data_IF_374882927368
#
_entry.id   IF_374882927368
#
_cell.length_a   1.000
_cell.length_b   1.000
_cell.length_c   1.000
_cell.angle_alpha   90.00
_cell.angle_beta   90.00
_cell.angle_gamma   90.00
#
_symmetry.space_group_name_H-M   'P 1'
#
loop_
_entity.id
_entity.type
_entity.pdbx_description
1 polymer ?
#
# COMPACT_ATOMS: atom_id res chain seq x y z
N UNK A 1 -22.10 11.18 -30.29
CA UNK A 1 -21.28 10.21 -29.44
C UNK A 1 -20.70 11.32 -28.85
N UNK A 2 -19.32 11.27 -28.81
CA UNK A 2 -18.81 12.26 -28.24
C UNK A 2 -18.59 13.80 -27.64
N UNK A 3 -19.38 14.44 -27.78
CA UNK A 3 -20.22 15.80 -27.13
C UNK A 3 -20.62 15.27 -25.74
N UNK A 4 -21.99 13.93 -26.20
CA UNK A 4 -22.23 13.34 -24.46
C UNK A 4 -20.93 13.10 -23.37
N UNK A 5 -20.08 12.18 -23.91
CA UNK A 5 -18.58 11.55 -23.11
C UNK A 5 -18.11 12.70 -22.79
N UNK A 6 -18.10 14.04 -23.69
CA UNK A 6 -17.27 14.91 -22.95
C UNK A 6 -18.46 15.83 -21.66
N UNK A 7 -19.35 15.76 -22.01
CA UNK A 7 -20.35 16.45 -20.73
C UNK A 7 -20.03 15.91 -19.33
N UNK A 8 -20.33 14.51 -19.59
CA UNK A 8 -20.43 13.39 -18.62
C UNK A 8 -19.13 12.87 -18.39
N UNK A 9 -17.67 13.17 -19.13
CA UNK A 9 -16.58 12.91 -18.03
C UNK A 9 -15.88 13.72 -17.36
N UNK A 10 -16.47 15.32 -18.10
CA UNK A 10 -16.16 16.73 -17.91
C UNK A 10 -17.11 16.36 -16.09
N UNK A 11 -18.45 15.95 -15.99
CA UNK A 11 -18.75 16.08 -14.81
C UNK A 11 -18.65 15.43 -13.62
N UNK A 12 -18.42 14.03 -14.24
CA UNK A 12 -17.71 13.06 -13.62
C UNK A 12 -16.37 13.09 -12.85
N UNK A 13 -15.60 13.61 -14.23
CA UNK A 13 -14.32 14.14 -13.79
C UNK A 13 -14.32 15.23 -12.43
N UNK A 14 -14.70 16.13 -12.80
CA UNK A 14 -15.17 17.01 -11.74
C UNK A 14 -15.30 16.69 -10.48
N UNK A 15 -16.54 16.20 -10.33
CA UNK A 15 -16.69 15.40 -9.12
C UNK A 15 -15.94 14.26 -8.35
N UNK A 16 -15.80 13.37 -8.98
CA UNK A 16 -14.78 12.27 -8.38
C UNK A 16 -13.19 12.68 -8.37
N UNK A 17 -12.66 13.76 -9.14
CA UNK A 17 -11.32 14.45 -9.17
C UNK A 17 -10.97 14.88 -7.92
N UNK A 18 -11.74 15.10 -6.91
CA UNK A 18 -11.62 15.44 -5.62
C UNK A 18 -11.44 14.57 -4.59
N UNK A 19 -11.55 12.78 -5.11
CA UNK A 19 -11.82 11.94 -4.14
C UNK A 19 -10.47 11.18 -4.83
N UNK A 20 -9.92 11.56 -5.93
CA UNK A 20 -8.51 10.75 -6.59
C UNK A 20 -7.94 11.18 -6.08
N UNK A 21 -7.98 12.98 -6.46
CA UNK A 21 -6.93 13.78 -5.69
C UNK A 21 -6.57 13.27 -4.36
N UNK A 22 -7.38 13.36 -3.27
CA UNK A 22 -7.25 12.80 -2.11
C UNK A 22 -6.18 11.18 -1.49
N UNK A 23 -6.94 10.32 -2.62
CA UNK A 23 -6.35 9.29 -2.10
C UNK A 23 -4.89 9.21 -3.18
N UNK A 24 -5.08 10.00 -4.05
CA UNK A 24 -3.49 9.83 -4.64
C UNK A 24 -2.28 10.40 -3.85
N UNK A 25 -2.92 11.61 -3.12
CA UNK A 25 -1.53 12.47 -2.29
C UNK A 25 -1.43 11.64 -0.74
N UNK A 26 -2.53 10.99 -0.26
CA UNK A 26 -1.95 9.88 0.64
C UNK A 26 -1.59 8.98 0.42
N UNK A 27 -1.73 8.58 -1.10
CA UNK A 27 -0.98 6.94 -1.29
C UNK A 27 0.77 7.36 -2.08
N UNK A 28 1.02 8.58 -2.35
CA UNK A 28 2.26 9.32 -2.78
C UNK A 28 3.21 9.60 -1.09
N UNK A 29 2.05 9.92 -0.27
CA UNK A 29 2.61 9.69 1.15
C UNK A 29 3.15 8.46 1.55
N UNK A 30 2.11 7.06 1.30
CA UNK A 30 2.76 6.27 2.07
C UNK A 30 4.02 5.59 1.79
N UNK A 31 4.02 5.56 0.10
CA UNK A 31 4.89 5.25 -0.50
C UNK A 31 6.32 5.07 -0.15
N UNK A 32 6.43 6.53 0.21
CA UNK A 32 7.76 7.10 1.30
C UNK A 32 7.93 7.49 2.30
N UNK A 33 7.03 6.08 2.81
CA UNK A 33 6.71 6.71 4.46
C UNK A 33 8.05 5.65 5.22
N UNK A 34 8.46 5.10 4.46
CA UNK A 34 9.83 4.75 5.36
C UNK A 34 11.10 5.71 5.14
N UNK A 35 11.15 6.24 4.38
CA UNK A 35 12.42 7.86 3.49
C UNK A 35 11.96 9.00 4.83
N UNK A 36 10.55 9.17 4.32
CA UNK A 36 9.66 10.06 5.49
C UNK A 36 10.29 9.98 6.76
N UNK A 37 10.13 8.30 7.53
CA UNK A 37 10.18 8.39 8.62
C UNK A 37 12.21 8.29 9.11
N UNK A 38 12.52 8.14 8.04
CA UNK A 38 14.37 8.16 8.30
C UNK A 38 14.79 9.55 8.61
N UNK A 39 14.42 10.12 7.96
CA UNK A 39 14.48 11.65 7.91
C UNK A 39 13.88 12.25 9.38
N UNK A 40 12.42 11.69 9.79
CA UNK A 40 11.90 12.40 10.59
C UNK A 40 11.66 11.89 11.96
N UNK A 41 12.58 10.64 11.97
CA UNK A 41 12.53 10.09 13.55
C UNK A 41 13.87 9.83 13.81
N UNK A 42 14.46 9.62 14.91
CA UNK A 42 15.28 9.19 15.46
C UNK A 42 15.27 7.84 14.89
N UNK A 43 16.96 7.40 14.46
CA UNK A 43 17.45 6.09 14.52
C UNK A 43 18.02 5.15 15.23
N UNK A 44 17.65 4.10 15.54
CA UNK A 44 17.78 3.30 16.35
C UNK A 44 18.97 2.91 16.12
N UNK A 45 20.13 3.69 16.39
CA UNK A 45 21.53 3.00 16.19
C UNK A 45 21.85 1.97 17.46
N UNK A 46 21.98 0.66 16.48
CA UNK A 46 22.16 -0.57 17.58
C UNK A 46 23.84 -0.60 17.30
N UNK A 47 24.49 -0.81 17.96
CA UNK A 47 26.07 -1.39 17.87
C UNK A 47 26.02 -2.64 17.41
N UNK A 48 26.71 -2.90 16.58
CA UNK A 48 27.08 -4.19 15.63
C UNK A 48 27.65 -5.06 16.55
N UNK A 49 27.10 -6.10 17.17
CA UNK A 49 27.39 -6.78 17.90
C UNK A 49 27.98 -8.53 17.33
N UNK A 50 28.57 -9.11 17.48
CA UNK A 50 29.30 -10.10 17.06
C UNK A 50 28.53 -11.65 17.35
N UNK A 51 27.64 -11.12 18.46
CA UNK A 51 26.38 -12.02 19.33
C UNK A 51 25.53 -12.85 18.54
N UNK A 52 25.65 -13.95 19.01
CA UNK A 52 24.68 -14.94 18.46
C UNK A 52 23.08 -14.08 18.78
N UNK A 53 22.44 -13.91 17.23
CA UNK A 53 20.82 -13.51 17.59
C UNK A 53 19.97 -14.04 18.35
N UNK A 54 19.11 -13.53 19.40
CA UNK A 54 18.00 -13.90 19.89
C UNK A 54 17.27 -14.94 19.18
N UNK A 55 16.92 -16.50 19.80
CA UNK A 55 16.41 -16.89 19.12
C UNK A 55 14.72 -16.96 19.38
N UNK A 56 13.88 -17.08 17.72
CA UNK A 56 12.28 -16.59 17.88
C UNK A 56 11.07 -17.03 18.79
N UNK A 57 12.17 -17.67 20.24
CA UNK A 57 10.86 -18.20 21.37
C UNK A 57 11.86 -17.15 22.35
N UNK A 58 12.79 -16.75 22.45
CA UNK A 58 13.44 -15.79 23.33
C UNK A 58 12.46 -14.12 23.02
N UNK A 59 12.77 -13.83 21.31
CA UNK A 59 11.81 -12.52 21.09
C UNK A 59 10.73 -12.48 21.56
N UNK A 60 9.96 -14.19 21.39
CA UNK A 60 8.06 -14.12 21.62
C UNK A 60 8.19 -13.87 22.93
N UNK A 61 9.13 -14.15 23.82
CA UNK A 61 8.92 -14.46 25.19
C UNK A 61 9.10 -12.90 25.92
N UNK A 62 10.11 -12.31 25.00
CA UNK A 62 10.26 -10.93 25.57
C UNK A 62 9.28 -9.74 24.96
N UNK A 63 8.60 -9.92 24.11
CA UNK A 63 7.41 -9.23 23.03
C UNK A 63 6.35 -9.75 24.23
N UNK A 64 5.77 -10.29 24.98
CA UNK A 64 4.97 -10.97 25.53
C UNK A 64 5.10 -10.72 26.85
N UNK A 65 6.08 -9.62 27.03
CA UNK A 65 6.40 -9.13 28.65
C UNK A 65 5.44 -7.80 28.44
N UNK A 66 5.62 -7.23 27.19
CA UNK A 66 4.42 -6.03 26.96
C UNK A 66 3.25 -5.91 26.63
N UNK A 67 3.04 -7.43 25.44
CA UNK A 67 1.87 -7.24 25.64
C UNK A 67 1.28 -9.24 25.64
N UNK A 68 1.06 -9.43 27.06
CA UNK A 68 0.60 -10.75 27.57
C UNK A 68 -0.75 -11.49 26.95
N UNK A 69 -1.28 -10.75 26.58
CA UNK A 69 -2.93 -11.30 26.00
C UNK A 69 -2.92 -11.08 24.41
N UNK A 70 -1.66 -10.45 23.98
CA UNK A 70 -2.18 -10.27 22.24
C UNK A 70 -1.02 -11.51 21.55
N UNK A 71 -2.23 -11.82 20.15
CA UNK A 71 -1.40 -12.58 19.17
C UNK A 71 -0.15 -11.80 18.69
N UNK A 72 0.87 -12.51 18.39
CA UNK A 72 2.04 -12.39 17.37
C UNK A 72 1.64 -12.44 16.04
N UNK A 73 1.60 -12.33 15.28
CA UNK A 73 1.13 -11.86 13.38
C UNK A 73 2.65 -12.76 13.24
N UNK A 74 3.90 -12.06 13.80
CA UNK A 74 5.42 -12.41 12.95
C UNK A 74 6.57 -11.47 13.54
N UNK A 75 7.31 -12.38 13.94
CA UNK A 75 8.64 -11.77 14.35
C UNK A 75 9.64 -11.56 12.55
N UNK A 76 9.69 -10.56 12.92
CA UNK A 76 10.93 -9.72 11.67
C UNK A 76 12.27 -9.74 12.15
N UNK A 77 13.30 -10.18 11.35
CA UNK A 77 14.58 -10.25 11.80
C UNK A 77 15.34 -9.88 10.67
N UNK A 78 16.42 -8.61 10.50
CA UNK A 78 17.05 -8.51 9.24
C UNK A 78 18.63 -8.99 10.02
N UNK A 79 19.48 -8.10 10.03
CA UNK A 79 20.49 -7.83 10.34
C UNK A 79 20.84 -7.64 12.01
N UNK A 80 22.07 -7.80 12.71
CA UNK A 80 22.31 -7.36 13.93
C UNK A 80 22.47 -6.09 14.56
N UNK A 81 22.49 -4.88 13.09
CA UNK A 81 22.39 -3.77 13.18
C UNK A 81 20.92 -3.36 13.75
N UNK A 82 20.12 -4.06 13.21
CA UNK A 82 18.51 -3.64 13.08
C UNK A 82 17.97 -4.36 14.35
N UNK A 83 16.66 -3.52 15.08
CA UNK A 83 15.99 -4.25 15.64
C UNK A 83 15.07 -5.39 15.70
N UNK A 84 14.93 -6.54 15.96
CA UNK A 84 13.87 -7.09 15.96
C UNK A 84 12.61 -6.82 15.86
N UNK A 85 11.58 -6.52 15.46
CA UNK A 85 10.25 -6.16 14.84
C UNK A 85 9.24 -7.50 15.66
N UNK A 86 8.70 -7.24 16.86
CA UNK A 86 7.81 -8.37 17.58
C UNK A 86 6.27 -7.74 16.52
N UNK A 87 5.38 -8.06 15.90
CA UNK A 87 4.21 -7.86 14.99
C UNK A 87 3.20 -8.07 15.85
N UNK A 88 2.32 -7.32 16.68
CA UNK A 88 1.17 -7.95 17.28
C UNK A 88 -0.40 -7.23 16.32
N UNK A 89 -0.53 -8.20 15.76
CA UNK A 89 -1.91 -8.35 15.00
C UNK A 89 -3.27 -8.78 15.38
N UNK A 90 -4.21 -8.35 15.71
CA UNK A 90 -5.89 -8.79 16.22
C UNK A 90 -6.76 -8.46 15.52
N UNK A 91 -7.75 -8.74 14.78
CA UNK A 91 -9.09 -8.01 13.70
C UNK A 91 -10.18 -7.75 15.07
N UNK A 92 -10.41 -8.65 16.25
CA UNK A 92 -11.62 -8.68 17.51
C UNK A 92 -10.96 -8.94 18.21
N UNK A 93 -10.85 -8.04 19.89
CA UNK A 93 -10.76 -6.13 18.90
C UNK A 93 -9.79 -5.97 18.38
N UNK A 94 -9.31 -4.92 17.55
CA UNK A 94 -8.70 -4.54 16.75
C UNK A 94 -7.91 -3.84 17.36
N UNK A 95 -6.26 -4.89 17.17
CA UNK A 95 -5.43 -3.91 17.69
C UNK A 95 -3.80 -4.41 17.04
N UNK A 96 -3.23 -3.35 16.56
CA UNK A 96 -1.84 -3.32 15.68
C UNK A 96 -1.05 -2.44 16.43
N UNK A 97 -0.11 -3.17 16.49
CA UNK A 97 1.02 -2.26 17.20
C UNK A 97 2.52 -3.56 17.37
N UNK A 98 3.52 -2.73 17.25
CA UNK A 98 5.08 -3.99 17.28
C UNK A 98 5.92 -3.23 18.06
N UNK A 99 6.61 -4.54 18.98
CA UNK A 99 7.69 -4.29 19.82
C UNK A 99 8.69 -4.70 18.90
N UNK A 100 9.63 -3.38 19.32
CA UNK A 100 11.31 -3.76 18.98
C UNK A 100 11.85 -3.89 20.14
N UNK A 101 12.91 -4.74 19.81
CA UNK A 101 13.80 -5.78 20.50
C UNK A 101 15.20 -5.70 20.06
N UNK A 102 16.07 -5.38 20.89
CA UNK A 102 17.90 -5.26 20.88
C UNK A 102 17.62 -7.19 20.44
N UNK A 103 18.47 -6.94 18.92
CA UNK A 103 18.75 -8.64 18.65
C UNK A 103 19.72 -9.42 19.37
N UNK A 104 20.29 -9.16 20.55
CA UNK A 104 21.28 -9.80 20.46
C UNK A 104 21.01 -9.27 22.00
N UNK A 105 21.29 -8.21 23.16
CA UNK A 105 20.75 -7.97 24.45
C UNK A 105 19.27 -8.44 24.89
N UNK A 106 18.19 -8.37 24.17
CA UNK A 106 17.04 -8.84 24.36
C UNK A 106 16.05 -7.21 25.38
N UNK A 107 17.02 -6.49 25.38
CA UNK A 107 16.43 -4.95 25.79
C UNK A 107 15.19 -4.86 25.33
N UNK A 108 13.99 -4.34 25.32
CA UNK A 108 12.78 -3.62 24.52
C UNK A 108 13.02 -1.94 24.10
N UNK A 109 13.59 -1.83 22.85
CA UNK A 109 14.25 -0.46 22.37
C UNK A 109 12.88 0.62 22.22
N UNK A 110 12.09 0.13 21.70
CA UNK A 110 10.78 0.89 21.42
C UNK A 110 9.54 0.10 21.23
N UNK A 111 8.72 0.55 21.61
CA UNK A 111 6.79 0.50 21.06
C UNK A 111 6.02 1.32 20.26
N UNK A 112 5.71 0.28 19.12
CA UNK A 112 4.79 1.17 18.01
C UNK A 112 3.59 1.56 17.81
N UNK A 113 2.26 2.43 18.10
CA UNK A 113 1.09 1.69 17.92
C UNK A 113 0.63 2.30 15.97
N UNK A 114 0.60 1.52 15.45
CA UNK A 114 0.30 1.27 13.83
C UNK A 114 -0.99 1.61 13.55
N UNK A 115 -1.74 1.84 14.74
CA UNK A 115 -3.11 2.54 14.45
C UNK A 115 -3.20 3.67 14.84
N UNK A 116 -2.11 4.97 15.21
CA UNK A 116 -2.29 6.19 15.66
C UNK A 116 -1.15 6.83 14.85
N UNK A 117 -1.07 8.06 15.11
CA UNK A 117 0.31 9.11 14.33
C UNK A 117 -0.07 9.67 13.08
N UNK A 118 0.94 10.34 12.29
CA UNK A 118 0.59 10.40 10.91
C UNK A 118 0.44 9.95 9.89
N UNK A 119 0.89 8.72 10.10
CA UNK A 119 0.90 7.50 8.74
C UNK A 119 -0.25 6.85 8.50
N UNK A 120 -1.07 6.43 10.24
CA UNK A 120 -2.20 5.66 10.28
C UNK A 120 -3.11 6.82 9.79
N UNK A 121 -3.08 8.09 9.85
CA UNK A 121 -3.91 9.06 9.50
C UNK A 121 -3.85 9.23 8.14
N UNK A 122 -2.46 9.03 7.08
CA UNK A 122 -2.36 9.10 5.67
C UNK A 122 -3.31 7.90 5.26
N UNK A 123 -3.06 6.83 5.92
CA UNK A 123 -3.70 5.14 5.30
C UNK A 123 -4.93 5.12 5.46
N UNK A 124 -5.46 5.74 6.39
CA UNK A 124 -7.03 6.10 6.77
C UNK A 124 -7.31 6.60 5.68
N UNK A 125 -7.21 8.43 5.24
CA UNK A 125 -7.50 8.72 4.52
C UNK A 125 -7.50 8.22 3.21
N UNK A 126 -6.82 7.84 2.47
CA UNK A 126 -6.17 6.78 1.47
C UNK A 126 -7.31 5.58 1.20
N UNK A 127 -7.76 4.75 2.15
CA UNK A 127 -8.51 3.76 1.94
C UNK A 127 -10.25 3.88 2.68
N UNK A 128 -9.92 4.62 3.34
CA UNK A 128 -11.15 4.77 3.96
C UNK A 128 -11.95 6.41 3.78
N UNK A 129 -11.21 7.49 3.35
CA UNK A 129 -11.31 9.18 3.45
C UNK A 129 -11.53 9.33 4.55
N UNK A 130 -10.79 8.59 5.85
CA UNK A 130 -11.51 9.02 7.15
C UNK A 130 -12.78 9.33 7.42
N UNK A 131 -13.53 8.15 6.75
CA UNK A 131 -14.57 7.80 7.01
C UNK A 131 -15.41 6.56 7.86
N UNK A 132 -15.95 6.34 8.50
CA UNK A 132 -16.02 5.12 8.51
C UNK A 132 -15.75 3.66 7.91
N UNK A 133 -15.33 2.80 8.03
CA UNK A 133 -14.41 1.69 7.54
C UNK A 133 -15.39 1.38 5.98
N UNK A 134 -17.10 0.78 6.96
CA UNK A 134 -18.42 0.12 6.13
C UNK A 134 -18.49 1.18 4.92
N UNK A 135 -17.99 2.40 5.10
CA UNK A 135 -18.47 3.79 3.86
C UNK A 135 -17.20 3.99 2.89
N UNK A 136 -15.97 4.42 3.77
CA UNK A 136 -15.23 4.75 3.18
C UNK A 136 -14.65 3.87 2.25
N UNK A 137 -14.46 2.71 2.66
CA UNK A 137 -13.70 1.44 1.97
C UNK A 137 -14.84 1.59 0.13
N UNK A 138 -15.71 1.96 0.92
CA UNK A 138 -16.67 1.53 -0.83
C UNK A 138 -16.52 2.73 -1.47
N UNK A 139 -16.61 3.80 -1.37
CA UNK A 139 -16.47 5.10 -1.95
C UNK A 139 -15.20 5.22 -2.31
N UNK A 140 -14.00 4.91 -1.57
CA UNK A 140 -12.42 4.62 -2.20
C UNK A 140 -12.51 3.59 -3.54
N UNK A 141 -12.64 2.37 -3.34
CA UNK A 141 -13.55 1.07 -4.16
C UNK A 141 -13.93 1.43 -5.19
N UNK A 142 -15.49 2.31 -5.48
CA UNK A 142 -15.67 2.50 -6.59
C UNK A 142 -15.34 3.71 -6.82
N UNK A 143 -14.68 4.23 -6.36
CA UNK A 143 -14.41 5.56 -7.26
C UNK A 143 -12.88 5.35 -7.69
N UNK A 144 -11.84 4.50 -7.87
CA UNK A 144 -11.38 3.62 -8.92
C UNK A 144 -12.11 2.86 -10.08
N UNK A 145 -13.35 2.40 -10.07
CA UNK A 145 -14.09 1.79 -10.59
C UNK A 145 -14.32 3.32 -11.85
N UNK A 146 -14.67 4.29 -11.16
CA UNK A 146 -14.85 5.70 -11.93
C UNK A 146 -13.81 6.09 -12.18
N UNK A 147 -12.80 6.05 -11.91
CA UNK A 147 -11.71 6.53 -12.43
C UNK A 147 -10.89 5.70 -13.45
N UNK A 148 -11.30 4.26 -13.55
CA UNK A 148 -10.87 3.88 -15.26
C UNK A 148 -12.04 4.21 -16.08
N UNK A 149 -13.02 4.30 -15.96
CA UNK A 149 -14.04 5.18 -16.68
C UNK A 149 -13.67 6.38 -17.18
N UNK A 150 -13.21 7.17 -16.55
CA UNK A 150 -12.75 8.39 -17.21
C UNK A 150 -11.67 8.23 -17.30
N UNK A 151 -10.96 7.16 -17.35
CA UNK A 151 -9.12 7.46 -18.25
C UNK A 151 -9.32 6.87 -19.76
N UNK A 152 -10.69 5.90 -19.27
CA UNK A 152 -11.04 5.33 -21.11
C UNK A 152 -11.67 6.27 -21.73
N UNK A 153 -12.49 6.62 -21.38
CA UNK A 153 -13.62 7.76 -22.02
C UNK A 153 -12.76 9.17 -22.10
N UNK A 154 -11.51 9.56 -21.49
CA UNK A 154 -10.65 10.67 -21.55
C UNK A 154 -9.59 10.10 -22.93
N UNK A 155 -8.87 8.91 -23.09
CA UNK A 155 -7.72 8.43 -24.21
C UNK A 155 -8.70 8.74 -25.49
N UNK A 156 -10.25 7.94 -25.24
CA UNK A 156 -11.73 8.14 -26.06
C UNK A 156 -11.62 9.83 -27.02
N UNK A 157 -11.74 10.46 -26.32
CA UNK A 157 -12.05 12.03 -26.19
C UNK A 157 -10.51 12.36 -26.83
N UNK A 158 -9.53 12.13 -26.31
CA UNK A 158 -8.12 12.72 -26.95
C UNK A 158 -7.80 12.02 -28.30
N UNK A 159 -8.35 10.92 -28.23
CA UNK A 159 -7.87 10.59 -30.25
C UNK A 159 -8.58 11.42 -31.03
N UNK A 160 -7.75 11.49 -31.65
CA UNK A 160 -7.90 12.47 -32.86
C UNK A 160 -8.61 12.22 -34.26
N UNK A 161 -10.01 13.14 -34.63
CA UNK A 161 -11.22 12.62 -35.49
C UNK A 161 -9.88 12.97 -37.06
N UNK A 162 -9.29 14.10 -36.91
CA UNK A 162 -8.60 14.40 -37.95
C UNK A 162 -7.48 14.37 -38.07
N UNK A 163 -6.50 14.20 -39.11
CA UNK A 163 -5.10 13.67 -38.76
C UNK A 163 -4.77 15.40 -39.07
N UNK A 164 -4.97 16.86 -39.63
CA UNK A 164 -4.73 17.74 -39.44
C UNK A 164 -3.78 18.76 -38.40
N UNK A 165 -5.13 18.12 -37.02
CA UNK A 165 -4.67 18.45 -35.34
C UNK A 165 -4.05 17.76 -34.98
N UNK A 166 -3.52 16.42 -35.53
CA UNK A 166 -2.30 15.57 -34.29
C UNK A 166 -1.38 16.12 -33.40
N UNK A 167 -1.08 17.13 -34.45
CA UNK A 167 0.98 17.71 -33.72
C UNK A 167 0.44 18.52 -32.03
N UNK A 168 -0.93 19.38 -32.83
CA UNK A 168 -1.38 19.91 -31.22
C UNK A 168 -1.85 19.04 -29.84
N UNK A 169 -2.13 17.75 -30.05
CA UNK A 169 -2.51 16.97 -29.08
C UNK A 169 -1.42 16.18 -28.13
N UNK A 170 0.24 16.55 -29.17
CA UNK A 170 1.35 16.07 -28.32
C UNK A 170 2.05 16.89 -28.07
N UNK A 171 2.04 18.29 -27.98
CA UNK A 171 3.11 19.58 -27.57
C UNK A 171 2.26 20.32 -27.16
N UNK A 172 2.34 21.29 -26.43
CA UNK A 172 2.15 22.71 -26.26
C UNK A 172 2.51 23.72 -27.46
N UNK A 173 1.31 24.33 -27.96
CA UNK A 173 1.58 25.17 -29.22
C UNK A 173 1.15 26.34 -28.57
N UNK A 174 2.11 26.78 -27.50
CA UNK A 174 0.92 28.60 -27.03
C UNK A 174 1.87 29.77 -27.41
N UNK A 175 0.86 30.12 -28.22
CA UNK A 175 1.06 31.79 -28.24
C UNK A 175 1.04 32.93 -27.07
N UNK A 176 1.88 33.90 -27.47
CA UNK A 176 1.22 35.04 -26.35
C UNK A 176 0.04 35.33 -26.06
N UNK A 177 -1.12 35.21 -27.20
CA UNK A 177 -2.63 35.67 -27.31
C UNK A 177 -3.53 34.54 -26.85
N UNK A 178 -2.64 33.03 -25.97
CA UNK A 178 -3.41 31.89 -26.03
C UNK A 178 -4.14 32.09 -24.22
N UNK A 179 -5.30 31.89 -24.34
CA UNK A 179 -6.22 31.99 -23.09
C UNK A 179 -6.01 31.24 -22.00
N UNK A 180 -6.21 31.58 -20.59
CA UNK A 180 -6.23 30.58 -19.62
C UNK A 180 -7.09 29.00 -20.12
N UNK A 181 -8.52 29.08 -20.66
CA UNK A 181 -8.73 28.37 -20.82
C UNK A 181 -8.36 27.17 -21.72
N UNK A 182 -7.78 27.42 -22.66
CA UNK A 182 -7.07 26.65 -23.90
C UNK A 182 -5.82 26.08 -23.13
N UNK A 183 -4.39 27.15 -22.53
CA UNK A 183 -4.06 26.20 -21.58
C UNK A 183 -4.42 25.38 -20.57
N UNK A 184 -5.42 25.11 -20.15
CA UNK A 184 -5.27 24.52 -18.45
C UNK A 184 -6.33 23.06 -20.04
N UNK A 185 -6.91 23.56 -20.57
CA UNK A 185 -7.41 22.23 -22.00
C UNK A 185 -6.25 21.62 -21.95
N UNK A 186 -5.31 21.96 -23.10
CA UNK A 186 -4.13 21.71 -23.16
C UNK A 186 -3.24 20.95 -22.11
N UNK A 187 -2.75 21.66 -20.96
CA UNK A 187 -2.16 20.94 -19.71
C UNK A 187 -3.28 19.36 -19.42
N UNK A 188 -4.39 19.68 -19.07
CA UNK A 188 -5.18 18.12 -18.64
C UNK A 188 -5.20 17.54 -20.06
N UNK A 189 -5.24 17.56 -21.30
CA UNK A 189 -5.11 16.82 -22.50
C UNK A 189 -3.78 16.32 -22.79
N UNK A 190 -2.50 16.75 -22.22
CA UNK A 190 -1.77 16.25 -23.03
C UNK A 190 -0.92 15.43 -21.80
N UNK A 191 -0.71 16.18 -20.59
CA UNK A 191 -0.80 15.52 -19.58
C UNK A 191 -1.54 14.14 -19.14
N UNK A 192 -2.59 14.80 -18.87
CA UNK A 192 -3.59 13.47 -19.01
C UNK A 192 -3.38 11.94 -19.81
N UNK A 193 -3.00 12.29 -21.30
CA UNK A 193 -2.70 11.28 -22.37
C UNK A 193 -1.14 10.83 -21.72
N UNK A 194 -0.59 11.53 -21.60
CA UNK A 194 0.79 10.77 -20.72
C UNK A 194 0.99 10.24 -19.27
N UNK A 195 -0.04 10.36 -18.63
CA UNK A 195 -0.24 9.85 -17.11
C UNK A 195 -0.70 8.47 -17.40
N UNK A 196 -1.94 8.49 -18.75
CA UNK A 196 -2.94 7.63 -18.51
C UNK A 196 -2.16 6.13 -18.73
N UNK A 197 -1.15 5.91 -19.15
CA UNK A 197 -0.15 4.91 -18.95
C UNK A 197 -0.07 4.67 -17.44
N UNK A 198 0.28 5.52 -16.78
CA UNK A 198 0.63 4.87 -15.32
C UNK A 198 -0.14 4.90 -14.74
N UNK A 199 -1.56 5.94 -15.11
CA UNK A 199 -2.52 5.70 -13.90
C UNK A 199 -3.43 3.77 -14.16
N UNK A 200 -3.06 3.61 -15.46
CA UNK A 200 -4.18 2.26 -15.71
C UNK A 200 -3.21 1.43 -14.97
N UNK A 201 -1.71 1.65 -14.73
CA UNK A 201 -1.20 0.48 -13.71
C UNK A 201 -1.92 0.54 -12.72
N UNK A 202 -1.96 2.01 -12.01
CA UNK A 202 -2.28 1.88 -10.64
C UNK A 202 -3.72 1.67 -10.31
N UNK A 203 -4.55 2.03 -11.25
CA UNK A 203 -5.89 1.55 -11.06
C UNK A 203 -6.08 0.22 -11.49
N UNK A 204 -4.89 -0.92 -12.22
CA UNK A 204 -5.26 -1.87 -11.97
C UNK A 204 -4.92 -2.65 -10.54
N UNK A 205 -4.14 -2.15 -9.79
CA UNK A 205 -3.13 -2.34 -9.10
C UNK A 205 -4.55 -2.46 -7.68
N UNK A 206 -4.87 -1.00 -7.63
CA UNK A 206 -6.07 -1.09 -6.85
C UNK A 206 -7.14 -1.66 -7.02
N UNK A 207 -8.02 -2.09 -8.99
CA UNK A 207 -9.13 -2.99 -8.23
C UNK A 207 -8.42 -4.34 -8.19
N UNK A 208 -7.61 -4.83 -8.09
CA UNK A 208 -6.65 -5.98 -7.49
C UNK A 208 -6.86 -5.83 -6.00
N UNK A 209 -5.94 -5.43 -5.24
CA UNK A 209 -6.71 -5.03 -4.05
C UNK A 209 -8.11 -4.78 -3.71
N UNK A 210 -8.75 -4.06 -4.28
CA UNK A 210 -10.41 -3.92 -3.50
C UNK A 210 -11.26 -4.95 -3.66
N UNK A 211 -11.09 -5.44 -4.98
CA UNK A 211 -11.77 -6.26 -5.73
C UNK A 211 -11.85 -7.73 -6.03
N UNK A 212 -11.72 -8.91 -5.02
CA UNK A 212 -11.48 -10.20 -4.95
C UNK A 212 -11.77 -10.67 -6.19
N UNK A 213 -12.84 -10.35 -7.05
CA UNK A 213 -13.20 -11.00 -8.26
C UNK A 213 -11.87 -11.02 -9.57
N UNK A 214 -11.46 -9.46 -9.31
CA UNK A 214 -10.47 -8.69 -10.07
C UNK A 214 -9.23 -9.56 -9.70
N UNK A 215 -8.92 -9.57 -8.54
CA UNK A 215 -7.84 -11.01 -8.11
C UNK A 215 -7.60 -12.18 -8.26
N UNK A 216 -8.41 -12.41 -8.52
CA UNK A 216 -8.65 -13.75 -9.04
C UNK A 216 -8.98 -13.79 -10.45
N UNK A 217 -9.64 -13.17 -11.37
CA UNK A 217 -9.36 -13.09 -12.54
C UNK A 217 -7.76 -13.02 -13.12
N UNK A 218 -7.48 -12.06 -12.04
CA UNK A 218 -5.56 -11.57 -12.86
C UNK A 218 -4.65 -13.43 -12.68
N UNK A 219 -4.86 -13.34 -11.30
CA UNK A 219 -3.89 -14.56 -10.65
C UNK A 219 -4.42 -15.83 -11.83
N UNK A 220 -5.57 -16.18 -11.81
CA UNK A 220 -5.54 -17.19 -13.30
C UNK A 220 -5.35 -16.71 -14.35
N UNK A 221 -5.54 -15.84 -15.01
CA UNK A 221 -4.60 -15.54 -16.30
C UNK A 221 -3.30 -15.39 -16.77
N UNK A 222 -2.93 -14.99 -15.43
CA UNK A 222 -1.30 -15.38 -15.15
C UNK A 222 -0.76 -17.04 -15.08
N UNK A 223 -1.87 -17.91 -14.89
CA UNK A 223 -1.21 -19.03 -14.85
C UNK A 223 -1.36 -20.24 -13.47
N UNK A 224 -1.92 -18.88 -12.68
CA UNK A 224 -2.31 -19.35 -11.34
C UNK A 224 -3.25 -20.60 -11.21
N UNK A 225 -2.61 -21.45 -10.56
CA UNK A 225 -4.10 -22.89 -10.46
C UNK A 225 -4.46 -23.24 -8.99
N UNK A 226 -4.28 -22.47 -7.85
CA UNK A 226 -4.49 -22.41 -6.52
C UNK A 226 -5.35 -21.68 -6.42
N UNK A 227 -6.49 -21.61 -4.78
CA UNK A 227 -6.76 -20.22 -4.62
C UNK A 227 -5.46 -19.36 -4.13
N UNK A 228 -5.91 -18.33 -4.62
CA UNK A 228 -4.62 -17.22 -4.11
C UNK A 228 -5.16 -16.99 -2.57
N UNK A 229 -5.71 -17.37 -1.62
CA UNK A 229 -5.98 -17.12 -0.33
C UNK A 229 -5.40 -18.09 0.89
N UNK A 230 -4.47 -16.58 1.26
CA UNK A 230 -3.82 -17.58 2.45
C UNK A 230 -4.36 -18.22 3.29
N UNK A 231 -4.16 -19.16 4.20
CA UNK A 231 -4.81 -20.01 5.12
C UNK A 231 -4.36 -19.73 6.15
N UNK A 232 -4.53 -19.03 7.13
CA UNK A 232 -3.77 -19.25 8.73
C UNK A 232 -4.25 -20.66 9.04
N UNK A 233 -2.51 -21.38 9.70
CA UNK A 233 -3.28 -23.03 10.12
C UNK A 233 -3.30 -22.46 11.19
N UNK A 234 -4.33 -23.92 11.46
CA UNK A 234 -5.10 -23.93 12.78
C UNK A 234 -3.85 -24.15 13.99
N UNK A 235 -3.28 -23.61 15.03
CA UNK A 235 -2.30 -23.56 16.09
C UNK A 235 -2.90 -24.25 17.23
N UNK A 236 -3.96 -25.09 17.28
CA UNK A 236 -4.55 -25.75 17.85
C UNK A 236 -4.14 -27.40 18.04
N UNK A 237 -3.42 -27.45 17.19
CA UNK A 237 -2.73 -29.05 17.38
C UNK A 237 -0.78 -28.78 17.30
N UNK A 238 -1.08 -28.31 18.68
CA UNK A 238 1.01 -28.87 19.32
C UNK A 238 0.93 -29.86 19.55
N UNK A 239 1.42 -30.52 18.73
CA UNK A 239 1.68 -31.80 19.02
C UNK A 239 2.83 -32.00 19.71
N UNK A 240 2.75 -32.40 21.10
CA UNK A 240 3.57 -32.24 22.37
C UNK A 240 4.78 -32.89 22.66
N UNK A 241 5.66 -32.65 21.90
CA UNK A 241 7.09 -33.31 21.54
C UNK A 241 7.93 -32.45 21.77
N UNK A 242 8.79 -32.62 22.90
CA UNK A 242 10.09 -32.17 23.36
C UNK A 242 10.93 -32.27 22.85
N UNK A 243 11.19 -32.04 21.22
CA UNK A 243 12.22 -31.40 20.84
C UNK A 243 12.64 -30.06 21.02
N UNK A 244 13.20 -29.46 20.38
CA UNK A 244 13.66 -27.79 20.96
C UNK A 244 13.04 -27.02 19.51
N UNK A 245 12.16 -26.63 19.85
CA UNK A 245 10.97 -25.79 18.97
C UNK A 245 11.50 -25.81 17.55
N UNK A 246 11.24 -26.61 16.60
CA UNK A 246 11.14 -26.22 15.01
C UNK A 246 11.45 -25.25 14.52
N UNK A 247 10.81 -24.21 14.98
CA UNK A 247 10.67 -22.53 14.65
C UNK A 247 12.42 -21.89 15.28
N UNK A 248 12.96 -22.19 16.40
CA UNK A 248 14.29 -21.59 16.20
C UNK A 248 15.25 -22.08 15.96
N UNK A 249 15.54 -23.14 15.05
CA UNK A 249 16.31 -23.87 13.77
C UNK A 249 15.87 -23.46 12.86
N UNK A 250 14.93 -22.47 12.12
CA UNK A 250 14.43 -22.07 11.34
C UNK A 250 15.41 -20.61 10.77
N UNK A 251 15.56 -20.00 11.95
CA UNK A 251 16.15 -18.55 11.51
C UNK A 251 17.78 -19.02 11.20
N UNK A 252 18.31 -19.98 12.06
CA UNK A 252 19.89 -20.60 10.97
C UNK A 252 19.98 -21.00 10.30
N UNK A 253 18.82 -21.90 9.73
CA UNK A 253 18.56 -22.11 8.20
C UNK A 253 18.45 -21.10 7.26
N UNK A 254 17.55 -20.06 7.72
CA UNK A 254 17.54 -18.84 6.69
C UNK A 254 18.98 -17.85 6.06
N UNK A 255 19.67 -18.09 7.51
CA UNK A 255 20.85 -17.31 7.17
C UNK A 255 22.34 -17.86 6.59
N UNK A 256 21.49 -19.71 6.52
CA UNK A 256 22.56 -20.15 5.60
C UNK A 256 22.24 -20.11 3.97
N UNK A 257 20.72 -19.74 4.00
CA UNK A 257 20.38 -20.00 2.29
C UNK A 257 20.47 -18.90 1.86
N UNK A 258 20.46 -17.63 2.38
CA UNK A 258 20.36 -16.00 2.20
C UNK A 258 21.25 -15.26 2.78
#
# INVERSE_FOLDING_TARGET
MKKITNKIHLVLGLGSGLVVFIVAITGCLWVFREEIKAVTQEELIIENSNDDFLSITEAEKIAHTVYPDKLIHGILYDDTSEPIEAIFYQTEPLFYSSVFIHPTQGTILKTENHLTGFFAFVLDGHIHLWLPEAIGTQIVKWSTVLFLLLVISGIYLWWPRNKKNKKQRFKFDWKSTTKWKRKNFDLHSIFGFYVSIFALIFILTGLIMAFPIVNKAVYRAMGGQKEATFLIPDGSKRDSTDTPKSIDQLLQKLQKEY
#
